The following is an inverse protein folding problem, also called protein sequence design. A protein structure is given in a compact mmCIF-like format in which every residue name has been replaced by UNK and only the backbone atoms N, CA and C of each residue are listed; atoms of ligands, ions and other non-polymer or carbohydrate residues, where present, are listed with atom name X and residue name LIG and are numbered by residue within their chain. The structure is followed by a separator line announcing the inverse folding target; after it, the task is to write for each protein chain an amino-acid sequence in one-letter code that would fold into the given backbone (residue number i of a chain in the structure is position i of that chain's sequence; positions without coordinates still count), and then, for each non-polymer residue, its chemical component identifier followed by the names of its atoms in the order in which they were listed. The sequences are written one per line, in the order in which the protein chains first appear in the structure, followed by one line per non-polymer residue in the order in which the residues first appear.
data_IF_801158249531
#
_entry.id   IF_801158249531
#
_cell.length_a   1.000
_cell.length_b   1.000
_cell.length_c   1.000
_cell.angle_alpha   90.00
_cell.angle_beta   90.00
_cell.angle_gamma   90.00
#
_symmetry.space_group_name_H-M   'P 1'
#
loop_
_entity.id
_entity.type
_entity.pdbx_description
1 polymer ?
#
# COMPACT_ATOMS: atom_id res chain seq x y z
N UNK A 1 -18.51 -7.13 -15.29
CA UNK A 1 -17.81 -6.42 -13.79
C UNK A 1 -16.76 -5.89 -14.39
N UNK A 2 -16.14 -4.21 -14.26
CA UNK A 2 -15.58 -3.38 -14.41
C UNK A 2 -14.38 -3.57 -13.90
N UNK A 3 -12.96 -4.12 -14.33
CA UNK A 3 -11.41 -4.14 -13.84
C UNK A 3 -11.11 -2.86 -13.82
N UNK A 4 -11.34 -2.07 -12.55
CA UNK A 4 -10.73 -1.28 -12.36
C UNK A 4 -8.75 -0.82 -12.37
N UNK A 5 -8.16 -0.06 -13.02
CA UNK A 5 -6.68 -0.21 -13.31
C UNK A 5 -6.50 0.18 -11.89
N UNK A 6 -4.93 0.00 -11.06
CA UNK A 6 -4.65 0.68 -10.21
C UNK A 6 -3.54 1.64 -10.62
N UNK A 7 -4.02 2.79 -10.42
CA UNK A 7 -2.67 4.23 -10.34
C UNK A 7 -2.41 4.79 -8.80
N UNK A 8 -1.30 4.08 -8.49
CA UNK A 8 -0.67 4.70 -7.13
C UNK A 8 -0.29 6.10 -7.40
N UNK A 9 -0.40 6.67 -6.24
CA UNK A 9 -0.15 8.21 -6.20
C UNK A 9 0.93 8.32 -5.04
N UNK A 10 2.49 8.50 -5.11
CA UNK A 10 3.45 8.31 -4.68
C UNK A 10 3.58 9.16 -3.83
N UNK A 11 3.76 8.89 -2.59
CA UNK A 11 4.82 10.34 -1.88
C UNK A 11 6.02 9.77 -2.07
N UNK A 12 7.40 10.05 -2.15
CA UNK A 12 8.47 9.40 -1.91
C UNK A 12 8.84 8.84 -0.54
N UNK A 13 9.34 7.85 -0.25
CA UNK A 13 9.82 6.70 -1.73
C UNK A 13 9.24 5.56 -1.17
N UNK A 14 8.46 4.69 -2.16
CA UNK A 14 7.66 4.23 -1.58
C UNK A 14 8.27 2.64 -1.36
N UNK A 15 7.69 1.81 -0.68
CA UNK A 15 8.43 -0.09 0.04
C UNK A 15 7.23 -0.13 -0.13
N UNK A 16 5.93 -0.12 -0.95
CA UNK A 16 5.24 -0.86 -1.44
C UNK A 16 5.47 -1.28 -3.12
N UNK A 17 5.89 -2.31 -3.94
CA UNK A 17 6.08 -2.65 -5.36
C UNK A 17 4.96 -3.30 -5.62
N UNK A 18 3.94 -2.31 -6.86
CA UNK A 18 2.93 -3.44 -7.42
C UNK A 18 3.48 -4.38 -8.20
N UNK A 19 3.09 -5.51 -7.86
CA UNK A 19 3.46 -7.03 -9.22
C UNK A 19 2.85 -6.47 -9.95
N UNK A 20 0.97 -6.15 -9.65
CA UNK A 20 0.26 -6.45 -11.15
C UNK A 20 -0.89 -5.54 -10.15
N UNK A 21 -2.18 -5.58 -11.08
CA UNK A 21 -2.98 -4.76 -10.50
C UNK A 21 -4.07 -5.24 -9.31
N UNK A 22 -3.44 -6.22 -8.94
CA UNK A 22 -3.93 -6.69 -7.56
C UNK A 22 -2.89 -6.82 -6.05
N UNK A 23 -1.67 -6.87 -6.37
CA UNK A 23 -0.90 -7.60 -5.60
C UNK A 23 0.74 -7.16 -4.95
N UNK A 24 0.55 -5.69 -4.17
CA UNK A 24 1.06 -5.12 -3.59
C UNK A 24 2.53 -6.15 -2.40
N UNK A 25 3.61 -5.88 -2.69
CA UNK A 25 4.53 -6.38 -2.20
C UNK A 25 4.72 -5.18 -1.28
N UNK A 26 4.71 -4.97 0.21
CA UNK A 26 5.54 -4.13 1.15
C UNK A 26 6.44 -4.74 2.17
N UNK A 27 7.75 -4.35 1.85
CA UNK A 27 8.88 -4.76 2.77
C UNK A 27 9.29 -3.61 4.03
N UNK A 28 10.08 -4.56 4.97
CA UNK A 28 10.45 -3.61 5.92
C UNK A 28 12.14 -3.62 6.53
N UNK A 29 12.79 -2.71 7.14
CA UNK A 29 13.83 -2.53 7.41
C UNK A 29 14.30 -3.28 8.93
N UNK A 30 14.52 -2.49 10.06
CA UNK A 30 14.47 -2.68 11.23
C UNK A 30 13.53 -2.68 12.09
N UNK A 31 12.87 -2.23 11.77
CA UNK A 31 11.86 -1.96 12.66
C UNK A 31 10.17 -2.43 11.77
N UNK A 32 9.15 -3.27 13.31
CA UNK A 32 7.94 -3.15 12.97
C UNK A 32 7.09 -2.35 12.59
N UNK A 33 6.07 -2.59 11.67
CA UNK A 33 4.75 -1.59 11.37
C UNK A 33 3.53 -2.11 10.88
N UNK A 34 2.56 -1.39 10.94
CA UNK A 34 1.37 -2.06 11.32
C UNK A 34 0.84 -1.36 9.92
N UNK A 35 0.14 -1.68 8.99
CA UNK A 35 -0.52 -1.34 7.78
C UNK A 35 -2.15 -1.09 7.85
N UNK A 36 -2.68 -0.41 7.65
CA UNK A 36 -4.29 -0.41 7.67
C UNK A 36 -4.46 0.81 6.10
N UNK A 37 -5.36 -0.44 5.33
CA UNK A 37 -5.95 -0.49 4.31
C UNK A 37 -7.42 -0.01 3.89
N UNK A 38 -7.29 1.53 3.91
CA UNK A 38 -8.79 2.00 3.70
C UNK A 38 -9.66 1.96 2.37
N UNK A 39 -10.45 1.55 3.05
CA UNK A 39 -11.82 0.83 1.72
C UNK A 39 -11.73 -0.29 1.03
N UNK A 40 -10.94 -1.39 1.73
CA UNK A 40 -10.78 -2.42 1.28
C UNK A 40 -10.11 -3.68 2.24
N UNK A 41 -10.53 -5.14 1.91
CA UNK A 41 -9.57 -5.92 2.80
C UNK A 41 -8.62 -6.43 1.75
N UNK A 42 -7.58 -7.16 1.91
CA UNK A 42 -6.25 -8.13 1.61
C UNK A 42 -7.25 -9.23 1.78
N UNK A 43 -6.09 -10.34 1.09
CA UNK A 43 -5.55 -11.39 1.10
C UNK A 43 -4.29 -11.36 1.62
N UNK A 44 -3.75 -12.12 2.78
CA UNK A 44 -2.38 -11.90 2.96
C UNK A 44 -1.90 -13.73 1.92
N UNK A 45 -1.19 -13.45 1.14
CA UNK A 45 -0.73 -14.77 0.22
C UNK A 45 0.38 -15.03 0.52
N UNK A 46 1.21 -14.30 0.89
CA UNK A 46 2.95 -14.48 1.01
C UNK A 46 3.59 -13.68 1.93
N UNK A 47 4.17 -14.34 3.76
CA UNK A 47 4.92 -13.66 4.44
C UNK A 47 6.35 -14.14 4.59
N UNK A 48 7.52 -13.56 4.59
CA UNK A 48 8.74 -13.84 4.15
C UNK A 48 9.57 -13.00 5.69
N UNK A 49 10.34 -13.24 6.32
CA UNK A 49 11.51 -12.95 6.94
C UNK A 49 12.67 -13.18 7.01
N UNK A 50 13.55 -11.78 6.56
CA UNK A 50 15.01 -12.05 6.38
C UNK A 50 15.90 -11.78 7.40
N UNK A 51 16.82 -12.28 7.86
CA UNK A 51 18.17 -12.13 9.19
C UNK A 51 18.66 -10.66 8.97
N UNK A 52 18.19 -10.13 8.04
CA UNK A 52 18.98 -8.36 7.61
C UNK A 52 17.92 -7.85 6.85
N UNK A 53 18.28 -6.51 6.59
CA UNK A 53 17.85 -5.44 5.64
C UNK A 53 18.10 -6.00 4.61
N UNK A 54 17.57 -6.12 3.93
CA UNK A 54 17.22 -6.30 2.71
C UNK A 54 17.31 -5.03 1.73
N UNK A 55 18.02 -4.90 0.66
CA UNK A 55 17.88 -3.81 -0.27
C UNK A 55 16.29 -3.62 -1.46
N UNK A 56 16.05 -2.64 -1.66
CA UNK A 56 14.54 -2.70 -2.43
C UNK A 56 14.24 -3.72 -3.74
N UNK A 57 15.85 -3.08 -4.38
CA UNK A 57 16.20 -3.91 -5.75
C UNK A 57 16.82 -5.52 -5.38
N UNK A 58 16.85 -5.70 -4.72
CA UNK A 58 16.92 -7.32 -4.18
C UNK A 58 15.63 -8.06 -4.20
N UNK A 59 14.61 -7.21 -2.88
CA UNK A 59 13.21 -7.74 -2.99
C UNK A 59 12.68 -7.97 -4.06
N UNK A 60 12.40 -6.59 -5.08
CA UNK A 60 11.70 -6.79 -6.42
C UNK A 60 12.80 -7.84 -7.54
N UNK A 61 13.56 -7.94 -7.37
CA UNK A 61 14.55 -8.79 -8.37
C UNK A 61 14.00 -10.68 -7.44
N UNK A 62 13.97 -10.81 -6.82
CA UNK A 62 13.91 -11.96 -5.96
C UNK A 62 11.72 -12.06 -6.11
N UNK A 63 11.71 -10.67 -6.58
CA UNK A 63 10.09 -11.23 -6.85
C UNK A 63 9.82 -11.49 -8.31
N UNK A 64 10.74 -10.46 -9.23
CA UNK A 64 10.59 -10.97 -10.56
C UNK A 64 11.11 -12.16 -11.11
N UNK A 65 11.92 -12.63 -9.97
CA UNK A 65 12.23 -14.32 -10.08
C UNK A 65 11.47 -15.50 -9.59
N UNK A 66 10.74 -15.20 -8.89
CA UNK A 66 9.39 -15.58 -8.49
C UNK A 66 10.58 -16.41 -7.13
N UNK A 67 11.09 -15.73 -6.63
CA UNK A 67 12.13 -16.53 -5.60
C UNK A 67 11.88 -16.14 -4.04
N UNK A 68 11.03 -14.75 -4.33
CA UNK A 68 10.46 -13.97 -2.91
C UNK A 68 10.05 -14.81 -1.82
N UNK A 69 9.00 -15.73 -2.31
CA UNK A 69 8.05 -16.61 -1.78
C UNK A 69 8.38 -18.19 -1.72
N UNK A 70 8.94 -18.80 -0.86
CA UNK A 70 9.19 -20.36 -1.02
C UNK A 70 7.60 -20.99 -1.50
N UNK A 71 6.60 -20.63 -0.95
CA UNK A 71 5.11 -21.09 -1.09
C UNK A 71 4.14 -19.33 -1.25
N UNK A 72 3.52 -19.29 -2.21
CA UNK A 72 2.17 -18.35 -2.00
C UNK A 72 1.08 -19.13 -1.93
N UNK A 73 0.04 -18.96 -0.56
CA UNK A 73 -1.12 -19.48 -0.26
C UNK A 73 -2.36 -18.43 -1.18
N UNK A 74 -2.74 -19.28 -2.63
CA UNK A 74 -3.34 -19.08 -3.41
C UNK A 74 -4.85 -19.84 -2.87
N UNK A 75 -5.01 -20.52 -2.28
CA UNK A 75 -6.41 -21.41 -1.90
C UNK A 75 -7.17 -21.03 -1.04
N UNK A 76 -6.43 -20.70 0.20
CA UNK A 76 -7.51 -20.14 1.29
C UNK A 76 -6.78 -19.34 1.98
N UNK A 77 -6.67 -18.17 1.79
CA UNK A 77 -5.68 -16.79 2.20
C UNK A 77 -6.52 -16.29 3.49
N UNK A 78 -5.78 -15.53 4.27
CA UNK A 78 -7.06 -14.76 5.21
C UNK A 78 -6.72 -13.79 4.93
N UNK A 79 -8.06 -13.10 5.28
CA UNK A 79 -8.26 -11.59 4.88
C UNK A 79 -8.76 -10.83 6.03
N UNK A 80 -7.89 -9.62 5.57
CA UNK A 80 -7.68 -9.08 6.71
C UNK A 80 -7.64 -7.33 6.04
N UNK A 81 -8.02 -6.11 6.94
CA UNK A 81 -7.77 -4.80 6.26
C UNK A 81 -6.25 -4.18 6.87
N UNK A 82 -5.81 -5.10 8.27
CA UNK A 82 -4.55 -4.18 8.81
C UNK A 82 -3.05 -5.66 8.92
N UNK A 83 -2.13 -5.76 9.13
CA UNK A 83 -1.31 -6.37 9.15
C UNK A 83 -0.52 -5.90 9.85
N UNK A 84 0.34 -6.48 10.61
CA UNK A 84 1.66 -6.11 11.37
C UNK A 84 3.08 -6.47 11.02
N UNK A 85 3.63 -5.61 10.30
CA UNK A 85 4.83 -6.62 9.43
C UNK A 85 6.16 -6.72 10.32
N UNK A 86 6.19 -7.61 10.57
CA UNK A 86 7.95 -7.72 11.77
C UNK A 86 8.92 -7.10 11.12
N UNK A 87 10.23 -7.01 11.72
CA UNK A 87 11.27 -6.39 11.20
C UNK A 87 11.86 -7.16 9.98
N UNK A 88 11.98 -7.00 9.41
CA UNK A 88 13.27 -7.50 8.22
C UNK A 88 11.83 -8.54 7.63
N UNK A 89 10.62 -8.34 7.87
CA UNK A 89 9.44 -8.92 7.05
C UNK A 89 9.16 -8.01 5.83
N UNK A 90 8.57 -9.41 4.94
CA UNK A 90 8.00 -9.05 3.58
C UNK A 90 7.00 -9.52 3.20
N UNK A 91 5.78 -8.71 3.09
CA UNK A 91 4.45 -9.55 3.23
C UNK A 91 3.83 -8.89 1.16
N UNK A 92 2.90 -10.12 0.98
CA UNK A 92 2.46 -10.28 -0.52
C UNK A 92 0.93 -9.76 -0.04
N UNK A 93 0.25 -8.81 -0.42
CA UNK A 93 -1.24 -8.72 0.10
C UNK A 93 -1.73 -8.80 -1.68
N UNK A 94 -2.69 -8.94 -1.52
CA UNK A 94 -3.42 -9.11 -2.79
C UNK A 94 -4.99 -8.53 -2.79
N UNK A 95 -5.44 -7.74 -3.28
CA UNK A 95 -6.98 -7.56 -3.29
C UNK A 95 -7.25 -7.28 -4.87
N UNK A 96 -8.72 -6.79 -4.69
CA UNK A 96 -9.50 -6.39 -6.04
C UNK A 96 -9.93 -5.06 -6.20
N UNK A 97 -9.61 -4.08 -6.93
CA UNK A 97 -9.76 -2.73 -6.68
C UNK A 97 -10.50 -2.61 -7.53
N UNK A 98 -12.07 -3.03 -6.35
CA UNK A 98 -13.44 -2.42 -7.52
C UNK A 98 -14.11 -1.65 -6.28
N UNK A 99 -13.50 -0.64 -5.85
CA UNK A 99 -13.93 0.46 -4.86
C UNK A 99 -13.56 1.50 -5.39
N UNK A 100 -13.88 2.79 -6.61
CA UNK A 100 -13.61 3.78 -7.24
C UNK A 100 -13.47 4.86 -5.57
N UNK A 101 -12.49 5.56 -6.26
CA UNK A 101 -11.42 6.65 -5.26
C UNK A 101 -10.18 7.12 -4.87
N UNK A 102 -10.12 7.61 -3.89
CA UNK A 102 -8.75 7.41 -2.98
C UNK A 102 -8.94 6.95 -1.78
N UNK A 103 -8.04 6.16 -1.68
CA UNK A 103 -7.91 5.55 -0.50
C UNK A 103 -6.22 5.15 0.03
N UNK A 104 -6.47 5.48 1.31
CA UNK A 104 -4.99 5.48 1.58
C UNK A 104 -4.12 4.35 2.71
N UNK A 105 -3.26 3.90 2.38
CA UNK A 105 -2.54 3.02 2.71
C UNK A 105 -1.93 3.49 3.97
N UNK A 106 -1.81 3.55 5.25
CA UNK A 106 -1.30 4.39 6.29
C UNK A 106 -0.62 3.43 7.35
N UNK A 107 0.95 3.40 7.81
CA UNK A 107 1.22 3.22 9.08
C UNK A 107 0.71 3.51 10.43
N UNK A 108 -0.37 2.56 11.05
CA UNK A 108 -0.88 3.05 12.24
C UNK A 108 -0.19 3.22 13.54
N UNK A 109 1.25 3.15 13.34
CA UNK A 109 1.87 2.76 14.47
C UNK A 109 2.37 4.60 14.89
N UNK A 110 2.23 5.59 13.92
CA UNK A 110 2.50 6.91 13.63
C UNK A 110 2.11 8.00 14.49
N UNK A 111 2.82 8.25 15.88
CA UNK A 111 2.40 8.93 16.65
C UNK A 111 2.22 10.36 16.60
N UNK A 112 2.70 10.88 15.51
CA UNK A 112 2.31 12.51 15.11
C UNK A 112 2.33 12.69 13.58
N UNK A 113 3.28 12.25 12.47
CA UNK A 113 3.17 12.29 11.40
C UNK A 113 3.67 11.07 10.65
N UNK A 114 2.99 11.07 9.28
CA UNK A 114 3.25 9.97 8.71
C UNK A 114 5.39 9.88 8.62
N UNK A 115 5.74 8.47 8.56
CA UNK A 115 7.39 8.26 8.99
C UNK A 115 7.16 8.36 7.24
N UNK A 116 6.81 8.98 6.31
CA UNK A 116 6.92 8.67 4.88
C UNK A 116 6.33 7.67 4.47
N UNK A 117 5.58 6.62 4.86
CA UNK A 117 5.39 5.45 4.16
C UNK A 117 4.03 5.02 4.03
N UNK A 118 3.50 6.29 3.88
CA UNK A 118 1.71 6.05 3.53
C UNK A 118 1.78 6.61 2.15
N UNK A 119 1.15 5.76 1.78
CA UNK A 119 0.56 6.07 0.49
C UNK A 119 -0.81 5.67 -0.47
N UNK A 120 -1.51 6.66 -1.29
CA UNK A 120 -2.62 6.91 -2.05
C UNK A 120 -3.04 6.16 -2.83
N UNK A 121 -3.91 5.13 -3.28
CA UNK A 121 -4.31 4.56 -4.26
C UNK A 121 -5.83 5.53 -5.09
N UNK A 122 -5.25 5.79 -6.15
CA UNK A 122 -6.36 6.08 -7.12
C UNK A 122 -6.92 5.02 -7.82
N UNK A 123 -8.24 4.34 -7.19
CA UNK A 123 -8.78 3.42 -8.04
C UNK A 123 -9.71 4.30 -8.99
N UNK A 124 -10.10 3.31 -10.52
CA UNK A 124 -11.09 4.21 -11.18
C UNK A 124 -10.59 5.83 -11.77
N UNK A 125 -11.88 6.06 -12.60
CA UNK A 125 -11.06 7.68 -13.10
C UNK A 125 -12.56 8.63 -12.19
N UNK A 126 -12.21 9.85 -12.94
CA UNK A 126 -12.87 10.70 -11.35
C UNK A 126 -14.65 10.95 -12.02
N UNK A 127 -14.79 10.74 -13.11
CA UNK A 127 -15.63 10.34 -13.42
C UNK A 127 -17.23 8.81 -12.70
N UNK A 128 -16.00 7.89 -12.33
CA UNK A 128 -16.12 6.53 -11.39
C UNK A 128 -16.32 7.23 -10.14
N UNK A 129 -16.10 8.27 -9.32
CA UNK A 129 -16.06 8.64 -8.31
C UNK A 129 -17.60 9.35 -7.37
N UNK A 130 -18.11 8.79 -6.78
CA UNK A 130 -19.20 9.48 -6.04
C UNK A 130 -18.32 10.71 -5.56
N UNK A 131 -19.66 12.02 -6.40
CA UNK A 131 -19.40 13.36 -5.75
C UNK A 131 -19.44 13.53 -4.49
N UNK A 132 -18.40 14.59 -4.36
CA UNK A 132 -18.22 14.95 -3.04
C UNK A 132 -19.91 16.04 -2.57
N UNK A 133 -20.18 15.38 -1.19
CA UNK A 133 -21.26 16.42 -0.60
C UNK A 133 -20.86 18.01 -0.98
N UNK A 134 -22.46 18.47 -1.03
CA UNK A 134 -22.26 20.20 -1.49
C UNK A 134 -21.45 20.94 -0.24
N UNK A 135 -21.53 20.42 0.87
CA UNK A 135 -21.07 21.31 2.05
C UNK A 135 -19.31 20.86 2.32
N UNK A 136 -19.06 19.67 1.56
CA UNK A 136 -17.71 19.32 1.69
C UNK A 136 -17.02 20.08 1.77
N UNK A 137 -15.85 20.32 2.76
CA UNK A 137 -14.69 21.37 3.31
C UNK A 137 -13.99 21.40 1.90
N UNK A 138 -13.55 22.38 1.41
CA UNK A 138 -12.63 22.97 0.29
C UNK A 138 -11.34 22.85 0.71
N UNK A 139 -10.22 23.11 0.25
CA UNK A 139 -9.01 23.32 0.61
C UNK A 139 -8.70 24.62 0.59
N UNK A 140 -9.60 26.02 0.32
CA UNK A 140 -9.47 27.10 -0.49
C UNK A 140 -8.07 27.49 -1.16
N UNK A 141 -7.64 29.00 -0.50
CA UNK A 141 -6.00 29.10 -0.09
C UNK A 141 -4.86 28.31 0.01
N UNK A 142 -5.29 26.73 0.15
CA UNK A 142 -4.04 26.16 1.52
C UNK A 142 -3.19 25.93 0.66
N UNK A 143 -1.85 26.01 0.63
CA UNK A 143 -0.60 25.72 -0.40
C UNK A 143 0.20 24.87 0.14
N UNK A 144 -0.14 23.71 1.15
CA UNK A 144 0.82 22.89 1.41
C UNK A 144 1.51 23.30 2.86
N UNK A 145 2.47 22.17 3.73
CA UNK A 145 3.04 22.62 4.51
C UNK A 145 4.38 23.85 3.92
N UNK A 146 4.89 24.37 4.53
CA UNK A 146 5.49 25.20 3.73
C UNK A 146 7.00 24.60 3.44
N UNK A 147 7.08 23.28 3.97
CA UNK A 147 8.53 22.25 3.70
C UNK A 147 8.34 21.99 2.21
N UNK A 148 7.64 21.73 1.53
CA UNK A 148 7.38 21.47 0.28
C UNK A 148 7.32 22.32 -1.22
N UNK A 149 7.79 23.33 -0.48
CA UNK A 149 7.51 24.68 -1.58
C UNK A 149 8.89 25.14 -1.69
N UNK A 150 9.82 24.83 -1.29
CA UNK A 150 11.30 25.23 -1.21
C UNK A 150 12.03 23.91 -2.26
#
# INVERSE_FOLDING_TARGET
MAEYRIRSLQAYPSKCGFLDDSTCVIYRGDSDHIFHLHGYSFYVTGIRQFNRTMQKEQIMRMNEEDTLFPERNLKNPVTKDTISIARYGVVSLRFKADNPGYWLMRDERSPHWTRGLDFVLKVGEEDDFVKAPPDFPKCGSYVGPEFFLI
#
